data_IF_115649682278
#
_entry.id   IF_115649682278
#
_cell.length_a   1.000
_cell.length_b   1.000
_cell.length_c   1.000
_cell.angle_alpha   90.00
_cell.angle_beta   90.00
_cell.angle_gamma   90.00
#
_symmetry.space_group_name_H-M   'P 1'
#
loop_
_entity.id
_entity.type
_entity.pdbx_description
1 polymer ?
#
# COMPACT_ATOMS: atom_id res chain seq x y z
N UNK A 1 -18.33 -4.63 -25.34
CA UNK A 1 -16.73 -4.22 -24.79
C UNK A 1 -16.81 -4.74 -23.67
N UNK A 2 -16.34 -6.16 -23.86
CA UNK A 2 -15.97 -7.69 -22.64
C UNK A 2 -14.57 -7.16 -22.44
N UNK A 3 -13.66 -6.53 -23.26
CA UNK A 3 -12.45 -7.22 -22.79
C UNK A 3 -11.04 -5.92 -21.97
N UNK A 4 -12.16 -5.52 -21.24
CA UNK A 4 -12.31 -4.15 -19.41
C UNK A 4 -12.31 -4.91 -18.64
N UNK A 5 -12.75 -6.05 -18.33
CA UNK A 5 -13.24 -6.90 -16.81
C UNK A 5 -12.42 -7.86 -16.67
N UNK A 6 -11.39 -8.80 -17.54
CA UNK A 6 -10.78 -9.40 -17.30
C UNK A 6 -9.22 -9.05 -16.39
N UNK A 7 -9.40 -7.99 -16.56
CA UNK A 7 -8.05 -7.20 -15.59
C UNK A 7 -8.44 -7.25 -14.15
N UNK A 8 -9.32 -7.23 -13.86
CA UNK A 8 -9.86 -6.49 -12.31
C UNK A 8 -9.88 -7.44 -11.57
N UNK A 9 -9.82 -9.29 -12.52
CA UNK A 9 -10.48 -10.28 -11.23
C UNK A 9 -9.35 -11.08 -10.72
N UNK A 10 -7.99 -10.87 -11.54
CA UNK A 10 -6.64 -11.46 -11.33
C UNK A 10 -5.96 -10.15 -10.03
N UNK A 11 -6.21 -9.15 -10.05
CA UNK A 11 -5.68 -8.37 -8.87
C UNK A 11 -5.98 -8.89 -7.00
N UNK A 12 -7.64 -9.07 -7.29
CA UNK A 12 -8.42 -9.26 -6.18
C UNK A 12 -7.54 -10.44 -5.12
N UNK A 13 -6.90 -11.00 -5.49
CA UNK A 13 -6.82 -13.11 -5.25
C UNK A 13 -5.14 -12.45 -4.40
N UNK A 14 -4.50 -11.41 -4.81
CA UNK A 14 -3.11 -11.25 -4.62
C UNK A 14 -3.27 -10.19 -3.09
N UNK A 15 -4.26 -9.71 -3.03
CA UNK A 15 -4.43 -8.89 -1.96
C UNK A 15 -4.87 -9.50 -0.74
N UNK A 16 -5.44 -10.58 -0.52
CA UNK A 16 -5.72 -11.47 0.28
C UNK A 16 -4.63 -12.33 0.90
N UNK A 17 -3.71 -12.60 0.08
CA UNK A 17 -2.24 -13.55 0.54
C UNK A 17 -1.22 -12.45 0.49
N UNK A 18 -0.96 -11.33 0.57
CA UNK A 18 -0.27 -10.37 1.07
C UNK A 18 -0.25 -9.57 2.24
N UNK A 19 -1.67 -9.31 3.18
CA UNK A 19 -2.30 -8.62 4.37
C UNK A 19 -1.72 -9.52 5.23
N UNK A 20 -0.65 -9.07 6.09
CA UNK A 20 -0.21 -9.62 7.00
C UNK A 20 -1.58 -9.52 8.04
N UNK A 21 -1.88 -10.43 8.81
CA UNK A 21 -3.00 -10.61 9.73
C UNK A 21 -2.22 -10.30 11.01
N UNK A 22 -1.41 -9.89 11.32
CA UNK A 22 -0.40 -9.53 12.57
C UNK A 22 -0.55 -8.31 12.82
N UNK A 23 -0.75 -7.05 12.09
CA UNK A 23 -1.06 -5.52 11.82
C UNK A 23 -1.74 -4.73 13.06
N UNK A 24 -2.35 -5.68 14.08
CA UNK A 24 -3.67 -4.95 14.94
C UNK A 24 -2.97 -5.22 16.30
N UNK A 25 -1.50 -5.38 16.65
CA UNK A 25 -1.11 -5.06 17.69
C UNK A 25 -0.29 -3.94 18.27
N UNK A 26 0.28 -3.08 17.22
CA UNK A 26 0.88 -2.21 17.28
C UNK A 26 0.59 -0.42 16.84
N UNK A 27 0.39 -0.01 17.97
CA UNK A 27 -0.30 1.52 17.40
C UNK A 27 0.96 2.42 17.05
N UNK A 28 1.57 2.10 15.83
CA UNK A 28 2.43 3.68 15.48
C UNK A 28 1.36 4.03 14.60
N UNK A 29 1.47 5.60 15.13
CA UNK A 29 1.13 6.77 14.31
C UNK A 29 1.37 6.22 12.28
N UNK A 30 0.46 5.72 11.62
CA UNK A 30 0.41 5.36 10.30
C UNK A 30 0.91 4.16 9.67
N UNK A 31 2.01 3.39 10.82
CA UNK A 31 2.63 2.46 10.50
C UNK A 31 1.55 0.90 11.60
N UNK A 32 0.58 1.14 10.76
CA UNK A 32 -0.48 -0.11 11.15
C UNK A 32 -1.06 -0.39 10.04
N UNK A 33 -1.43 -2.08 10.27
CA UNK A 33 -2.53 -2.45 9.53
C UNK A 33 -4.02 -1.96 8.82
N UNK A 34 -4.50 -1.19 9.64
CA UNK A 34 -5.32 0.04 9.30
C UNK A 34 -4.58 1.12 7.96
N UNK A 35 -3.80 1.52 8.22
CA UNK A 35 -2.61 2.30 8.26
C UNK A 35 -2.29 1.90 6.26
N UNK A 36 -1.88 0.38 6.18
CA UNK A 36 -1.43 0.01 4.71
C UNK A 36 -2.54 0.07 4.12
N UNK A 37 -3.87 -0.59 4.91
CA UNK A 37 -4.90 -0.67 4.36
C UNK A 37 -5.50 0.07 3.78
N UNK A 38 -5.27 1.49 3.95
CA UNK A 38 -6.02 2.47 4.23
C UNK A 38 -4.75 3.42 2.57
N UNK A 39 -3.61 3.11 2.98
CA UNK A 39 -2.32 3.31 1.88
C UNK A 39 -2.63 2.50 0.21
N UNK A 40 -2.90 1.22 0.75
CA UNK A 40 -2.95 0.64 -0.31
C UNK A 40 -4.43 0.87 -1.14
N UNK A 41 -5.20 0.85 -0.42
CA UNK A 41 -7.09 1.07 -1.28
C UNK A 41 -6.61 2.95 -2.01
N UNK A 42 -5.71 3.48 -1.29
CA UNK A 42 -5.77 5.32 -1.93
C UNK A 42 -5.00 4.90 -3.10
N UNK A 43 -3.88 3.96 -3.36
CA UNK A 43 -3.02 3.61 -4.54
C UNK A 43 -4.03 2.74 -5.71
N UNK A 44 -4.63 1.69 -5.47
CA UNK A 44 -5.64 1.03 -6.08
C UNK A 44 -6.78 1.77 -6.63
N UNK A 45 -7.04 2.84 -6.18
CA UNK A 45 -7.89 4.06 -6.51
C UNK A 45 -7.20 4.98 -7.38
N UNK A 46 -5.89 5.42 -7.61
CA UNK A 46 -5.23 6.07 -8.23
C UNK A 46 -5.21 5.56 -9.75
N UNK A 47 -5.19 6.34 -10.70
CA UNK A 47 -4.67 5.99 -11.69
C UNK A 47 -3.57 5.59 -12.34
N UNK A 48 -3.36 4.52 -13.05
CA UNK A 48 -2.26 3.56 -13.37
C UNK A 48 -1.31 4.44 -14.14
N UNK A 49 0.13 4.92 -13.45
CA UNK A 49 1.05 5.36 -13.96
C UNK A 49 2.22 5.42 -13.39
N UNK A 50 3.15 6.64 -13.03
CA UNK A 50 4.40 6.86 -12.51
C UNK A 50 4.44 6.83 -11.31
N UNK A 51 3.24 8.03 -11.06
CA UNK A 51 2.95 8.12 -9.68
C UNK A 51 2.45 6.73 -8.53
N UNK A 52 1.88 5.98 -9.10
CA UNK A 52 0.98 4.97 -8.44
C UNK A 52 2.32 3.49 -8.45
N UNK A 53 2.99 3.87 -9.10
CA UNK A 53 4.04 2.91 -9.40
C UNK A 53 5.57 3.14 -8.39
N UNK A 54 5.73 4.32 -8.00
CA UNK A 54 5.97 4.86 -7.45
C UNK A 54 5.54 4.94 -5.58
N UNK A 55 4.27 4.68 -5.43
CA UNK A 55 3.53 4.55 -4.02
C UNK A 55 3.50 3.03 -4.21
N UNK A 56 3.24 2.37 -4.97
CA UNK A 56 3.30 0.87 -4.67
C UNK A 56 4.97 0.23 -4.22
N UNK A 57 5.99 1.25 -4.99
CA UNK A 57 7.70 0.97 -4.53
C UNK A 57 7.78 1.47 -2.65
N UNK A 58 7.12 2.41 -2.38
CA UNK A 58 7.29 2.92 -1.07
C UNK A 58 6.48 2.34 0.06
N UNK A 59 5.43 1.47 -0.31
CA UNK A 59 4.46 0.79 0.43
C UNK A 59 4.99 -0.40 0.44
N UNK A 60 6.06 -0.61 -0.57
CA UNK A 60 6.98 -2.14 -0.22
C UNK A 60 8.45 -1.68 0.87
N UNK A 61 8.71 -0.60 0.88
CA UNK A 61 9.94 -0.20 1.82
C UNK A 61 9.28 0.09 3.24
N UNK A 62 7.98 0.39 3.41
CA UNK A 62 7.11 0.54 4.46
C UNK A 62 7.03 -0.45 4.85
N UNK A 63 6.54 -1.71 4.26
CA UNK A 63 6.59 -3.15 4.68
C UNK A 63 7.71 -3.59 5.03
N UNK A 64 8.50 -3.66 4.77
CA UNK A 64 10.22 -3.64 5.20
C UNK A 64 10.19 -3.08 6.26
N UNK A 65 10.74 -2.10 6.30
CA UNK A 65 10.75 -1.27 7.49
C UNK A 65 10.03 -1.69 8.92
N UNK A 66 8.60 -1.76 8.38
CA UNK A 66 7.70 -2.62 9.57
C UNK A 66 8.25 -3.84 10.37
N UNK A 67 7.95 -4.46 9.47
CA UNK A 67 9.13 -5.88 9.63
C UNK A 67 10.16 -5.98 10.53
N UNK A 68 10.96 -5.38 9.90
CA UNK A 68 12.13 -4.90 10.62
C UNK A 68 12.02 -3.76 11.65
N UNK A 69 11.13 -3.64 12.17
CA UNK A 69 10.84 -2.88 13.51
C UNK A 69 10.64 -1.09 13.68
N UNK A 70 11.06 -0.91 12.21
CA UNK A 70 11.66 0.59 11.79
C UNK A 70 10.47 1.10 11.65
N UNK A 71 10.12 1.30 13.02
CA UNK A 71 8.45 2.28 12.87
C UNK A 71 8.23 3.38 12.24
N UNK A 72 9.67 4.73 12.74
CA UNK A 72 9.53 5.95 12.16
C UNK A 72 9.78 5.51 10.77
N UNK A 73 10.75 5.08 10.12
CA UNK A 73 11.05 4.86 8.87
C UNK A 73 9.80 4.46 7.66
N UNK A 74 9.18 3.15 8.38
CA UNK A 74 7.73 2.80 7.32
C UNK A 74 6.71 4.08 7.50
N UNK A 75 6.32 4.47 8.89
CA UNK A 75 5.34 6.46 8.83
C UNK A 75 5.81 7.13 7.67
N UNK A 76 7.45 7.47 7.47
CA UNK A 76 7.85 8.14 6.63
C UNK A 76 7.74 7.42 5.41
N UNK A 77 7.79 6.30 4.75
CA UNK A 77 7.76 5.28 3.67
C UNK A 77 6.14 5.49 3.32
N UNK A 78 5.37 5.13 4.12
CA UNK A 78 4.04 5.37 4.24
C UNK A 78 3.42 6.55 3.82
N UNK A 79 3.93 7.58 4.02
CA UNK A 79 3.65 8.97 3.76
C UNK A 79 3.95 9.32 2.59
N UNK A 80 5.09 9.32 1.98
CA UNK A 80 5.44 8.90 0.78
C UNK A 80 4.86 8.33 -0.44
N UNK A 81 4.27 7.26 -0.24
CA UNK A 81 3.48 6.26 -1.09
C UNK A 81 2.16 7.11 -1.25
N UNK A 82 1.70 8.17 0.04
CA UNK A 82 0.14 8.53 -0.13
C UNK A 82 0.36 10.28 -1.46
N UNK A 83 1.60 10.42 -0.70
CA UNK A 83 2.01 11.59 -1.60
C UNK A 83 2.22 11.62 -2.79
N UNK A 84 2.79 10.56 -3.47
CA UNK A 84 3.39 10.24 -5.03
C UNK A 84 1.90 9.48 -5.22
N UNK A 85 0.83 8.66 -4.63
CA UNK A 85 -0.35 8.54 -5.21
C UNK A 85 -1.23 10.14 -5.26
N UNK A 86 -1.04 11.11 -4.79
CA UNK A 86 -1.93 12.52 -4.98
C UNK A 86 -1.08 13.25 -5.67
N UNK A 87 -0.09 12.82 -6.00
CA UNK A 87 0.77 14.09 -7.19
C UNK A 87 0.39 13.51 -8.20
N UNK A 88 -0.20 14.70 -9.02
CA UNK A 88 -0.99 14.23 -10.59
C UNK A 88 -0.22 14.78 -11.53
#
# INVERSE_FOLDING_TARGET
MIKKLLGAAAVAAVAFAVAPAQAAHLGGVGCSGTGFAKAESAIEGAADGEGKFAAEKEIAAAQDAFLNNKFGACSSHLNKALRDTAAK
#
